data_IF_013022894973
#
_entry.id   IF_013022894973
#
_cell.length_a   1.000
_cell.length_b   1.000
_cell.length_c   1.000
_cell.angle_alpha   90.00
_cell.angle_beta   90.00
_cell.angle_gamma   90.00
#
_symmetry.space_group_name_H-M   'P 1'
#
loop_
_entity.id
_entity.type
_entity.pdbx_description
1 polymer ?
#
# COMPACT_ATOMS: atom_id res chain seq x y z
N UNK A 1 -1.12 -9.72 40.07
CA UNK A 1 -0.49 -9.23 38.93
C UNK A 1 1.24 -8.70 39.54
N UNK A 2 1.99 -9.30 39.78
CA UNK A 2 3.14 -8.81 40.43
C UNK A 2 3.74 -8.40 39.43
N UNK A 3 3.93 -9.34 38.35
CA UNK A 3 4.68 -9.04 37.01
C UNK A 3 4.25 -7.19 36.48
N UNK A 4 3.52 -6.81 36.43
CA UNK A 4 2.41 -5.92 35.95
C UNK A 4 3.50 -4.43 36.76
N UNK A 5 3.11 -4.79 38.12
CA UNK A 5 3.37 -3.53 38.89
C UNK A 5 5.23 -3.56 38.94
N UNK A 6 6.05 -4.52 39.02
CA UNK A 6 7.60 -4.59 38.36
C UNK A 6 7.97 -4.15 37.40
N UNK A 7 6.68 -4.07 35.97
CA UNK A 7 7.45 -3.87 35.10
C UNK A 7 6.47 -2.23 34.36
N UNK A 8 5.56 -1.99 35.56
CA UNK A 8 5.41 -0.58 35.20
C UNK A 8 4.34 -0.92 33.80
N UNK A 9 3.75 -1.80 33.47
CA UNK A 9 2.80 -2.02 32.79
C UNK A 9 1.17 -2.21 32.56
N UNK A 10 0.26 -2.23 31.60
CA UNK A 10 -1.03 -2.53 32.36
C UNK A 10 -1.08 -4.35 32.25
N UNK A 11 -1.90 -5.04 33.11
CA UNK A 11 -2.14 -6.24 33.24
C UNK A 11 -2.76 -7.05 32.03
N UNK A 12 -3.37 -6.02 31.44
CA UNK A 12 -3.67 -6.56 30.19
C UNK A 12 -2.60 -6.71 29.17
N UNK A 13 -1.65 -6.18 29.05
CA UNK A 13 -0.19 -6.18 28.39
C UNK A 13 0.75 -7.45 28.36
N UNK A 14 0.72 -7.72 30.12
CA UNK A 14 0.87 -9.05 30.34
C UNK A 14 0.72 -10.19 29.89
N UNK A 15 -0.85 -10.17 30.21
CA UNK A 15 -1.94 -11.20 29.51
C UNK A 15 -1.70 -11.20 28.17
N UNK A 16 -1.76 -10.49 27.17
CA UNK A 16 -1.44 -10.19 25.82
C UNK A 16 -0.23 -10.92 25.59
N UNK A 17 1.06 -10.94 26.28
CA UNK A 17 2.28 -11.17 25.87
C UNK A 17 2.26 -12.35 26.50
N UNK A 18 2.00 -13.28 27.39
CA UNK A 18 2.15 -14.50 28.25
C UNK A 18 0.91 -15.41 26.93
N UNK A 19 -0.02 -14.80 26.82
CA UNK A 19 -0.77 -15.57 25.75
C UNK A 19 0.18 -15.43 24.48
N UNK A 20 0.41 -14.01 23.89
CA UNK A 20 1.55 -14.58 22.37
C UNK A 20 2.43 -15.68 22.44
N UNK A 21 3.50 -15.53 23.63
CA UNK A 21 4.43 -16.42 24.31
C UNK A 21 3.92 -17.56 24.00
N UNK A 22 2.90 -18.10 24.33
CA UNK A 22 2.01 -19.61 24.69
C UNK A 22 1.89 -20.02 23.56
N UNK A 23 1.34 -19.32 22.38
CA UNK A 23 0.23 -19.56 21.13
C UNK A 23 1.72 -19.46 20.33
N UNK A 24 2.99 -18.91 20.33
CA UNK A 24 3.62 -18.57 18.63
C UNK A 24 5.11 -18.30 19.34
N UNK A 25 5.45 -19.02 20.62
CA UNK A 25 6.96 -18.60 21.11
C UNK A 25 7.14 -17.66 20.98
N UNK A 26 8.67 -17.22 21.58
CA UNK A 26 9.17 -16.23 22.03
C UNK A 26 9.51 -15.31 20.69
N UNK A 27 9.76 -15.77 19.42
CA UNK A 27 10.53 -15.40 18.70
C UNK A 27 9.44 -14.15 17.85
N UNK A 28 8.11 -14.51 17.86
CA UNK A 28 7.11 -13.92 17.35
C UNK A 28 6.80 -12.75 18.62
N UNK A 29 6.83 -12.93 19.96
CA UNK A 29 6.01 -12.20 20.82
C UNK A 29 7.28 -11.38 21.23
N UNK A 30 8.86 -11.33 20.87
CA UNK A 30 9.35 -10.35 21.00
C UNK A 30 9.71 -9.39 19.94
N UNK A 31 9.28 -9.43 18.73
CA UNK A 31 9.12 -8.97 17.23
C UNK A 31 7.87 -8.32 16.92
N UNK A 32 8.14 -7.35 16.32
CA UNK A 32 7.25 -6.39 16.07
C UNK A 32 6.59 -7.30 14.61
N UNK A 33 5.23 -7.77 14.68
CA UNK A 33 4.26 -8.53 14.32
C UNK A 33 4.40 -8.14 12.75
N UNK A 34 4.92 -9.08 12.03
CA UNK A 34 5.27 -9.03 10.03
C UNK A 34 3.72 -9.16 10.05
N UNK A 35 3.16 -8.76 9.19
CA UNK A 35 1.74 -8.75 8.67
C UNK A 35 2.16 -9.10 6.69
N UNK A 36 1.88 -10.23 6.64
CA UNK A 36 1.87 -10.80 5.10
C UNK A 36 0.86 -9.91 4.30
N UNK A 37 -0.31 -9.60 5.02
CA UNK A 37 -0.58 -8.46 4.08
C UNK A 37 -1.32 -7.48 4.69
N UNK A 38 -1.17 -5.66 4.42
CA UNK A 38 -1.23 -5.09 4.86
C UNK A 38 -3.16 -5.09 5.24
N UNK A 39 -3.51 -4.21 6.50
CA UNK A 39 -4.56 -4.13 6.81
C UNK A 39 -6.11 -3.64 6.17
N UNK A 40 -5.49 -2.47 4.90
CA UNK A 40 -6.23 -2.37 3.76
C UNK A 40 -5.74 -2.76 2.63
N UNK A 41 -6.45 -3.75 1.91
CA UNK A 41 -5.98 -3.89 0.47
C UNK A 41 -5.35 -3.23 -0.51
N UNK A 42 -4.33 -2.71 -1.35
CA UNK A 42 -4.47 -1.58 -2.12
C UNK A 42 -5.69 -1.67 -3.18
N UNK A 43 -6.18 -0.58 -3.13
CA UNK A 43 -6.80 -0.12 -4.54
C UNK A 43 -6.66 -0.36 -5.79
N UNK A 44 -4.86 -0.24 -5.77
CA UNK A 44 -4.00 -0.81 -7.34
C UNK A 44 -3.39 -1.87 -7.22
N UNK A 45 -4.45 -2.64 -7.75
CA UNK A 45 -3.85 -4.03 -7.70
C UNK A 45 -2.73 -4.05 -9.13
N UNK A 46 -1.92 -5.44 -8.95
CA UNK A 46 -0.08 -5.51 -10.07
C UNK A 46 -0.96 -5.10 -11.71
N UNK A 47 -2.10 -5.79 -11.69
CA UNK A 47 -2.88 -5.61 -13.22
C UNK A 47 -3.35 -4.06 -13.37
N UNK A 48 -4.19 -3.70 -12.51
CA UNK A 48 -4.25 -2.45 -12.86
C UNK A 48 -2.90 -1.21 -13.34
N UNK A 49 -2.08 -1.34 -12.03
CA UNK A 49 -0.61 -0.98 -12.59
C UNK A 49 0.00 -1.43 -13.78
N UNK A 50 0.31 -2.34 -14.16
CA UNK A 50 0.19 -2.65 -15.48
C UNK A 50 -0.31 -1.96 -16.88
N UNK A 51 -1.92 -1.87 -16.54
CA UNK A 51 -2.60 -1.08 -16.97
C UNK A 51 -2.30 0.41 -17.45
N UNK A 52 -1.86 0.61 -16.35
CA UNK A 52 -1.84 2.45 -16.43
C UNK A 52 -0.71 2.83 -16.77
N UNK A 53 0.59 1.56 -16.48
CA UNK A 53 1.78 1.64 -17.52
C UNK A 53 2.14 1.47 -18.78
N UNK A 54 1.31 0.22 -19.00
CA UNK A 54 0.84 -0.01 -20.69
C UNK A 54 0.54 1.96 -21.13
N UNK A 55 -0.43 2.25 -20.71
CA UNK A 55 -1.48 3.43 -21.18
C UNK A 55 0.10 4.61 -21.22
N UNK A 56 0.95 4.81 -19.99
CA UNK A 56 1.56 6.00 -20.44
C UNK A 56 3.11 5.47 -21.10
N UNK A 57 3.22 4.04 -21.61
CA UNK A 57 4.18 4.00 -22.89
C UNK A 57 3.37 3.93 -23.99
N UNK A 58 2.21 4.33 -24.24
CA UNK A 58 1.42 4.40 -25.71
C UNK A 58 1.56 5.60 -26.32
N UNK A 59 1.03 5.90 -27.66
CA UNK A 59 0.87 7.22 -27.85
C UNK A 59 -0.35 8.04 -27.16
N UNK A 60 0.24 9.18 -26.75
CA UNK A 60 -0.32 10.33 -26.26
C UNK A 60 -1.83 10.62 -27.30
N UNK A 61 -3.10 10.99 -26.45
CA UNK A 61 -3.98 11.11 -27.50
C UNK A 61 -3.80 12.83 -28.13
N UNK A 62 -4.53 13.10 -29.25
CA UNK A 62 -4.93 13.64 -30.37
C UNK A 62 -4.86 15.12 -29.16
N UNK A 63 -3.49 16.20 -29.72
CA UNK A 63 -3.31 17.54 -29.60
C UNK A 63 -2.86 17.32 -28.28
N UNK A 64 -2.24 16.47 -28.16
CA UNK A 64 -0.47 16.62 -26.92
C UNK A 64 0.40 15.74 -27.29
N UNK A 65 1.50 17.08 -27.16
CA UNK A 65 3.01 16.29 -27.66
C UNK A 65 3.40 15.01 -26.28
N UNK A 66 2.94 14.74 -25.35
CA UNK A 66 3.29 14.02 -23.95
C UNK A 66 2.11 13.80 -23.41
N UNK A 67 2.51 12.47 -22.71
CA UNK A 67 1.84 12.21 -21.37
C UNK A 67 2.16 13.12 -20.10
N UNK A 68 0.84 13.70 -19.60
CA UNK A 68 1.23 14.37 -18.23
C UNK A 68 0.72 13.44 -17.28
N UNK A 69 0.74 13.80 -15.92
CA UNK A 69 -0.55 12.91 -14.83
C UNK A 69 -1.62 13.44 -15.05
N UNK A 70 -1.84 14.12 -15.13
CA UNK A 70 -3.31 14.72 -15.05
C UNK A 70 -4.37 14.45 -16.35
N UNK A 71 -3.10 14.08 -17.54
CA UNK A 71 -4.02 13.59 -18.67
C UNK A 71 -3.80 12.30 -18.14
N UNK A 72 -3.29 11.27 -17.50
CA UNK A 72 -2.80 9.95 -17.15
C UNK A 72 -4.90 9.21 -16.34
N UNK A 73 -4.44 10.19 -15.55
CA UNK A 73 -5.58 10.07 -14.81
C UNK A 73 -6.49 10.51 -15.30
N UNK A 74 -7.07 11.31 -15.85
CA UNK A 74 -8.43 11.99 -16.57
C UNK A 74 -8.86 10.45 -17.80
N UNK A 75 -7.60 9.60 -18.60
CA UNK A 75 -7.82 8.72 -19.44
C UNK A 75 -7.61 7.63 -18.30
N UNK A 76 -7.65 7.36 -17.27
CA UNK A 76 -7.52 5.63 -16.63
C UNK A 76 -8.97 6.17 -16.02
N UNK A 77 -9.76 7.14 -15.38
CA UNK A 77 -11.09 7.14 -15.71
C UNK A 77 -12.05 6.82 -16.63
N UNK A 78 -11.93 6.89 -17.79
CA UNK A 78 -12.72 7.25 -18.70
C UNK A 78 -12.91 5.97 -19.90
N UNK A 79 -11.33 5.29 -19.11
CA UNK A 79 -11.41 3.68 -19.52
C UNK A 79 -12.03 2.64 -18.43
N UNK A 80 -12.54 3.45 -17.34
CA UNK A 80 -12.83 2.20 -16.23
C UNK A 80 -11.56 1.71 -15.91
N UNK A 81 -10.46 1.97 -16.05
CA UNK A 81 -9.74 0.91 -14.93
C UNK A 81 -9.67 1.43 -13.40
N UNK A 82 -10.25 2.17 -13.15
CA UNK A 82 -10.11 2.61 -11.73
C UNK A 82 -11.74 3.62 -11.47
N UNK A 83 -13.08 3.60 -10.83
CA UNK A 83 -13.76 4.03 -10.67
C UNK A 83 -13.46 5.60 -10.17
N UNK A 84 -12.22 5.94 -9.31
CA UNK A 84 -11.84 6.52 -8.42
C UNK A 84 -10.07 6.97 -8.53
N UNK A 85 -9.61 7.71 -9.37
CA UNK A 85 -7.91 7.38 -9.17
C UNK A 85 -7.56 9.41 -8.94
N UNK A 86 -6.46 9.09 -7.66
CA UNK A 86 -5.88 10.56 -8.05
C UNK A 86 -4.77 10.35 -8.54
N UNK A 87 -4.28 11.95 -8.35
CA UNK A 87 -2.93 12.09 -9.29
C UNK A 87 -1.92 11.42 -8.55
N UNK A 88 -1.97 11.42 -6.85
CA UNK A 88 -1.12 11.03 -6.32
C UNK A 88 -0.72 9.18 -6.73
N UNK A 89 -2.18 8.72 -6.54
CA UNK A 89 -1.95 7.36 -7.10
C UNK A 89 -1.06 6.72 -8.41
N UNK A 90 -1.51 7.61 -9.48
CA UNK A 90 -0.84 7.55 -10.38
C UNK A 90 0.91 7.76 -10.30
N UNK A 91 1.16 9.17 -9.91
CA UNK A 91 2.29 9.53 -9.52
C UNK A 91 3.29 8.45 -8.95
N UNK A 92 2.80 8.08 -7.76
CA UNK A 92 3.52 7.05 -6.89
C UNK A 92 3.50 5.65 -7.81
N UNK A 93 2.53 5.41 -8.19
CA UNK A 93 2.49 4.08 -9.27
C UNK A 93 3.65 4.22 -9.94
N UNK A 94 3.49 4.68 -11.22
CA UNK A 94 4.49 5.58 -12.32
C UNK A 94 6.17 5.10 -11.45
N UNK A 95 6.16 5.81 -10.28
CA UNK A 95 7.33 6.17 -9.77
C UNK A 95 8.20 4.25 -9.14
N UNK A 96 7.19 3.84 -8.95
CA UNK A 96 7.51 2.36 -8.39
C UNK A 96 8.20 1.80 -9.65
N UNK A 97 7.87 2.01 -10.95
CA UNK A 97 8.12 1.54 -11.94
C UNK A 97 9.13 2.05 -12.62
N UNK A 98 9.98 3.59 -12.47
CA UNK A 98 11.05 4.18 -12.63
C UNK A 98 10.49 5.07 -13.97
N UNK A 99 8.95 5.63 -13.73
CA UNK A 99 8.44 5.94 -14.90
C UNK A 99 8.34 7.69 -13.92
N UNK A 100 8.85 8.54 -14.81
CA UNK A 100 8.67 9.97 -14.32
C UNK A 100 8.03 10.77 -15.27
N UNK A 101 6.37 11.38 -15.37
CA UNK A 101 6.33 11.86 -15.95
C UNK A 101 6.03 13.42 -15.67
N UNK A 102 6.59 14.52 -16.44
CA UNK A 102 6.46 15.87 -15.87
C UNK A 102 5.00 16.60 -16.61
#
# INVERSE_FOLDING_TARGET
MEISKRAGVSQVTVHHTVRDYCTRGIQDTLRYRDRAEPARPSQVTGEIEARIVALACSEPPQGYARWTVRLLTRRVVELNVLESVGRETIRTTLKKRGLSLT
#
